data_IF_100977082586
#
_entry.id   IF_100977082586
#
_cell.length_a   1.000
_cell.length_b   1.000
_cell.length_c   1.000
_cell.angle_alpha   90.00
_cell.angle_beta   90.00
_cell.angle_gamma   90.00
#
_symmetry.space_group_name_H-M   'P 1'
#
loop_
_entity.id
_entity.type
_entity.pdbx_description
1 polymer ?
#
# COMPACT_ATOMS: atom_id res chain seq x y z
N UNK A 1 33.54 -26.08 -6.86
CA UNK A 1 32.64 -26.70 -6.07
C UNK A 1 33.17 -26.20 -4.90
N UNK A 2 32.18 -24.75 -4.53
CA UNK A 2 32.88 -23.73 -3.38
C UNK A 2 32.47 -24.06 -1.95
N UNK A 3 33.24 -23.85 -1.63
CA UNK A 3 33.07 -23.99 -0.03
C UNK A 3 32.27 -23.28 0.47
N UNK A 4 31.04 -23.65 0.23
CA UNK A 4 29.88 -23.44 1.18
C UNK A 4 30.62 -22.58 2.95
N UNK A 5 31.14 -21.96 3.19
CA UNK A 5 31.37 -21.56 4.61
C UNK A 5 30.18 -20.82 5.36
N UNK A 6 29.77 -22.23 6.38
CA UNK A 6 29.16 -22.06 7.15
C UNK A 6 28.74 -20.33 7.87
N UNK A 7 28.44 -19.64 6.78
CA UNK A 7 27.98 -18.26 7.90
C UNK A 7 27.14 -18.44 9.30
N UNK A 8 27.62 -18.03 10.38
CA UNK A 8 27.47 -18.14 11.58
C UNK A 8 26.30 -17.33 11.62
N UNK A 9 24.93 -18.28 12.15
CA UNK A 9 23.95 -17.71 12.24
C UNK A 9 23.98 -16.69 13.22
N UNK A 10 23.38 -15.34 12.65
CA UNK A 10 23.41 -13.98 13.97
C UNK A 10 21.83 -13.66 13.58
N UNK A 11 20.82 -13.81 14.98
CA UNK A 11 19.81 -13.19 15.16
C UNK A 11 19.51 -11.95 14.88
N UNK A 12 18.73 -11.21 14.16
CA UNK A 12 17.85 -10.58 14.08
C UNK A 12 16.85 -9.88 15.22
N UNK A 13 16.47 -10.75 16.22
CA UNK A 13 15.35 -10.74 17.09
C UNK A 13 16.26 -10.21 18.14
N UNK A 14 16.43 -8.91 18.45
CA UNK A 14 17.00 -8.68 19.52
C UNK A 14 16.27 -7.68 20.80
N UNK A 15 17.03 -7.75 22.10
CA UNK A 15 16.05 -6.25 22.48
C UNK A 15 16.00 -4.89 21.94
N UNK A 16 16.65 -4.79 21.08
CA UNK A 16 17.13 -3.60 20.10
C UNK A 16 15.57 -3.53 19.32
N UNK A 17 15.18 -4.83 18.53
CA UNK A 17 14.51 -5.11 17.36
C UNK A 17 13.68 -5.12 18.19
N UNK A 18 13.01 -5.63 19.00
CA UNK A 18 11.77 -5.83 20.36
C UNK A 18 11.67 -3.94 21.04
N UNK A 19 12.19 -2.97 20.99
CA UNK A 19 12.36 -1.73 21.78
C UNK A 19 11.76 -0.76 20.14
N UNK A 20 12.02 -1.47 18.72
CA UNK A 20 11.88 -0.66 17.88
C UNK A 20 10.38 -1.01 17.49
N UNK A 21 9.52 -2.25 17.86
CA UNK A 21 8.82 -2.94 17.77
C UNK A 21 7.65 -2.06 18.77
N UNK A 22 7.77 -2.26 20.28
CA UNK A 22 7.66 -1.20 20.82
C UNK A 22 7.11 0.05 20.33
N UNK A 23 8.18 1.16 20.28
CA UNK A 23 7.89 2.35 19.62
C UNK A 23 7.46 2.54 18.67
N UNK A 24 7.41 1.63 17.53
CA UNK A 24 6.66 1.66 16.60
C UNK A 24 4.74 1.53 16.69
N UNK A 25 4.63 0.81 17.49
CA UNK A 25 3.60 0.26 18.06
C UNK A 25 2.99 1.24 19.07
N UNK A 26 3.79 2.32 19.62
CA UNK A 26 3.16 3.65 20.50
C UNK A 26 2.93 4.57 19.77
N UNK A 27 4.06 5.14 19.15
CA UNK A 27 3.82 6.36 18.05
C UNK A 27 4.00 6.25 16.71
N UNK A 28 4.11 5.46 16.01
CA UNK A 28 3.95 5.06 14.71
C UNK A 28 2.71 4.98 14.30
N UNK A 29 1.92 3.83 14.91
CA UNK A 29 1.18 3.20 14.27
C UNK A 29 -0.26 4.65 14.46
N UNK A 30 -0.25 5.54 15.89
CA UNK A 30 -1.10 6.69 16.03
C UNK A 30 -1.10 7.54 14.83
N UNK A 31 0.42 7.98 14.67
CA UNK A 31 1.00 8.87 13.53
C UNK A 31 0.14 8.03 12.13
N UNK A 32 0.66 6.94 11.83
CA UNK A 32 0.33 6.37 10.18
C UNK A 32 -1.32 6.30 10.20
N UNK A 33 -2.11 6.47 11.63
CA UNK A 33 -3.55 6.30 11.47
C UNK A 33 -3.73 7.86 11.30
N UNK A 34 -3.31 8.58 12.23
CA UNK A 34 -4.05 10.50 11.84
C UNK A 34 -3.63 11.05 10.62
N UNK A 35 -2.18 10.48 10.00
CA UNK A 35 -1.98 10.65 8.88
C UNK A 35 -2.91 10.20 7.65
N UNK A 36 -3.53 9.17 7.77
CA UNK A 36 -4.69 7.99 6.90
C UNK A 36 -5.58 8.67 6.61
N UNK A 37 -6.10 9.30 7.90
CA UNK A 37 -7.19 9.87 7.83
C UNK A 37 -7.05 11.33 7.45
N UNK A 38 -6.43 12.13 7.65
CA UNK A 38 -6.13 13.80 7.28
C UNK A 38 -6.01 13.49 5.74
N UNK A 39 -5.08 12.26 4.99
CA UNK A 39 -4.89 12.24 3.82
C UNK A 39 -5.36 11.60 3.05
N UNK A 40 -6.33 11.34 2.82
CA UNK A 40 -6.89 10.25 1.82
C UNK A 40 -5.87 10.03 0.88
N UNK A 41 -5.63 8.31 1.05
CA UNK A 41 -5.47 7.48 -0.04
C UNK A 41 -3.33 7.48 -0.07
N UNK A 42 -2.93 8.59 0.55
CA UNK A 42 -1.30 8.32 0.53
C UNK A 42 -0.85 7.78 1.62
N UNK A 43 -0.02 6.50 1.08
CA UNK A 43 1.19 5.52 1.56
C UNK A 43 1.86 5.80 2.22
N UNK A 44 1.98 6.11 3.59
CA UNK A 44 3.01 6.70 4.25
C UNK A 44 4.09 5.53 4.57
N UNK A 45 4.00 3.64 4.55
CA UNK A 45 4.44 2.96 4.95
C UNK A 45 6.37 2.97 4.32
N UNK A 46 6.62 2.85 3.35
CA UNK A 46 7.73 3.36 3.12
C UNK A 46 8.58 4.48 3.84
N UNK A 47 7.99 5.54 3.91
CA UNK A 47 8.52 6.10 5.01
C UNK A 47 8.33 5.99 6.67
N UNK A 48 7.53 5.46 6.60
CA UNK A 48 7.82 5.24 8.35
C UNK A 48 8.77 3.85 8.70
N UNK A 49 9.01 2.82 7.69
CA UNK A 49 10.03 2.05 7.34
C UNK A 49 11.31 2.31 7.28
N UNK A 50 12.06 3.17 6.70
CA UNK A 50 13.16 4.02 6.76
C UNK A 50 13.05 5.05 7.84
N UNK A 51 12.25 5.94 8.43
CA UNK A 51 12.26 6.57 9.45
C UNK A 51 12.47 5.49 10.90
N UNK A 52 11.65 4.49 10.54
CA UNK A 52 12.50 3.43 12.09
C UNK A 52 13.61 2.64 11.78
N UNK A 53 14.07 2.57 10.80
CA UNK A 53 15.15 1.73 10.75
C UNK A 53 16.27 3.50 11.33
N UNK A 54 16.33 4.52 10.47
CA UNK A 54 17.23 5.60 10.87
C UNK A 54 17.44 5.68 12.38
N UNK A 55 16.30 6.05 12.96
CA UNK A 55 15.96 6.08 14.49
C UNK A 55 16.90 5.69 14.99
N UNK A 56 16.60 4.10 14.67
CA UNK A 56 17.34 2.91 15.76
C UNK A 56 19.19 2.89 14.86
N UNK A 57 19.07 3.21 13.89
CA UNK A 57 20.59 3.13 13.83
C UNK A 57 21.08 4.31 14.34
N UNK A 58 20.61 5.15 14.65
CA UNK A 58 21.09 6.31 15.30
C UNK A 58 20.80 5.95 17.04
N UNK A 59 19.89 6.07 17.27
CA UNK A 59 20.50 5.26 18.57
C UNK A 59 20.87 4.12 19.18
N UNK A 60 21.38 3.34 18.38
CA UNK A 60 22.06 2.16 18.31
C UNK A 60 23.57 2.71 18.15
N UNK A 61 23.76 3.51 17.51
CA UNK A 61 25.22 4.55 17.57
C UNK A 61 25.61 4.95 19.13
N UNK A 62 24.42 5.98 19.65
CA UNK A 62 24.58 6.33 21.13
C UNK A 62 24.71 5.36 21.76
N UNK A 63 24.51 4.21 21.77
CA UNK A 63 24.75 2.92 22.61
C UNK A 63 26.13 2.55 22.54
N UNK A 64 26.89 3.25 21.60
CA UNK A 64 28.53 2.46 21.32
C UNK A 64 28.34 1.03 21.01
N UNK A 65 27.44 0.80 20.46
CA UNK A 65 27.19 -0.59 19.14
C UNK A 65 25.99 -0.33 18.47
N UNK A 66 26.90 -0.48 17.10
CA UNK A 66 26.03 -0.76 16.06
C UNK A 66 25.02 -1.66 15.42
N UNK A 67 23.91 -0.80 14.82
CA UNK A 67 23.22 -2.26 14.36
C UNK A 67 23.60 -3.55 13.54
N UNK A 68 23.58 -4.38 13.73
CA UNK A 68 23.52 -5.44 12.43
C UNK A 68 22.67 -5.38 11.32
N UNK A 69 22.91 -5.92 10.18
CA UNK A 69 21.90 -5.77 9.33
C UNK A 69 20.77 -6.59 9.19
N UNK A 70 21.15 -7.51 10.34
CA UNK A 70 19.83 -8.50 10.57
C UNK A 70 18.80 -8.14 11.07
N UNK A 71 19.48 -7.04 12.34
CA UNK A 71 18.37 -6.36 13.03
C UNK A 71 17.51 -5.13 12.71
N UNK A 72 18.40 -4.31 11.77
CA UNK A 72 18.31 -3.60 10.46
C UNK A 72 16.98 -4.35 9.86
N UNK A 73 17.21 -5.56 9.07
CA UNK A 73 15.68 -5.78 7.90
C UNK A 73 15.08 -6.23 9.12
N UNK A 74 14.77 -6.85 10.38
CA UNK A 74 13.95 -7.39 11.33
C UNK A 74 12.99 -5.83 11.70
N UNK A 75 13.71 -4.75 11.86
CA UNK A 75 13.24 -3.24 12.35
C UNK A 75 12.66 -3.12 10.75
N UNK A 76 12.81 -3.55 9.72
CA UNK A 76 12.26 -2.90 8.11
C UNK A 76 10.85 -3.68 8.26
N UNK A 77 11.09 -5.08 8.65
CA UNK A 77 9.77 -5.99 8.07
C UNK A 77 8.51 -5.82 9.56
N UNK A 78 9.20 -5.05 10.56
CA UNK A 78 8.46 -5.29 11.62
C UNK A 78 7.69 -3.23 11.15
N UNK A 79 8.18 -2.61 10.84
CA UNK A 79 7.93 -1.02 10.30
C UNK A 79 6.43 -1.19 9.01
N UNK A 80 6.85 -2.42 8.45
CA UNK A 80 6.01 -2.56 6.90
C UNK A 80 4.48 -3.33 7.59
N UNK A 81 4.67 -4.05 8.74
CA UNK A 81 3.57 -4.67 9.45
C UNK A 81 2.20 -3.75 10.72
N UNK A 82 3.02 -2.79 10.99
CA UNK A 82 2.74 -1.92 11.97
C UNK A 82 1.55 -1.00 11.14
N UNK A 83 1.73 -0.48 9.73
CA UNK A 83 1.19 0.10 9.09
C UNK A 83 0.39 -0.50 8.27
N UNK A 84 0.38 -1.57 8.05
CA UNK A 84 -0.56 -2.99 7.09
C UNK A 84 -1.84 -3.47 7.65
N UNK A 85 -1.55 -3.72 8.57
CA UNK A 85 -1.89 -4.81 10.13
C UNK A 85 -2.78 -3.88 11.04
N UNK A 86 -3.48 -3.19 10.16
CA UNK A 86 -4.51 -2.38 11.00
C UNK A 86 -5.70 -2.37 11.66
N UNK A 87 -5.65 -2.46 12.90
CA UNK A 87 -6.95 -2.66 14.42
C UNK A 87 -7.84 -1.38 14.07
N UNK A 88 -7.57 -0.08 13.09
CA UNK A 88 -8.63 0.79 12.92
C UNK A 88 -9.54 0.45 11.98
N UNK A 89 -9.23 -0.96 11.23
CA UNK A 89 -10.58 -1.01 10.41
C UNK A 89 -11.75 -1.43 11.33
N UNK A 90 -11.41 -2.08 12.92
CA UNK A 90 -12.64 -2.06 14.16
C UNK A 90 -13.38 -0.81 14.04
N UNK A 91 -12.53 -0.14 14.24
CA UNK A 91 -12.64 1.75 14.38
C UNK A 91 -13.83 1.95 13.27
N UNK A 92 -13.58 1.87 11.38
CA UNK A 92 -14.28 2.06 10.33
C UNK A 92 -15.54 1.17 10.48
N UNK A 93 -15.62 0.02 10.50
CA UNK A 93 -16.72 -1.16 10.92
C UNK A 93 -17.41 -0.22 12.19
N UNK A 94 -17.37 -0.03 13.01
CA UNK A 94 -18.36 0.98 14.10
C UNK A 94 -18.69 2.16 13.64
N UNK A 95 -17.46 2.61 13.02
CA UNK A 95 -18.53 4.14 12.63
C UNK A 95 -18.85 3.77 11.34
N UNK A 96 -19.24 2.82 10.38
CA UNK A 96 -19.78 2.22 9.41
C UNK A 96 -21.63 2.04 9.80
N UNK A 97 -21.25 1.18 10.99
CA UNK A 97 -22.60 0.83 11.52
C UNK A 97 -23.42 2.39 11.91
N UNK A 98 -23.02 3.28 12.40
CA UNK A 98 -23.57 4.55 12.79
C UNK A 98 -23.55 5.43 11.56
N UNK A 99 -23.17 5.13 10.56
CA UNK A 99 -23.35 6.45 9.46
C UNK A 99 -24.74 6.50 8.49
N UNK A 100 -24.53 7.45 8.16
CA UNK A 100 -26.03 8.22 7.37
C UNK A 100 -26.21 6.79 6.28
N UNK A 101 -24.89 6.14 5.62
CA UNK A 101 -25.01 5.42 4.44
C UNK A 101 -25.62 4.09 5.04
N UNK A 102 -24.92 3.35 6.29
CA UNK A 102 -25.86 2.45 6.62
C UNK A 102 -27.26 2.62 6.74
N UNK A 103 -27.72 3.73 6.95
CA UNK A 103 -29.40 4.10 7.63
C UNK A 103 -29.91 4.03 6.17
N UNK A 104 -29.18 4.48 4.72
CA UNK A 104 -29.82 4.77 3.95
C UNK A 104 -30.21 3.15 2.80
N UNK A 105 -29.16 2.64 3.38
CA UNK A 105 -29.52 0.88 2.66
C UNK A 105 -30.32 0.08 3.98
N UNK A 106 -30.81 1.07 4.87
CA UNK A 106 -31.68 -0.49 5.77
C UNK A 106 -30.87 -0.85 6.61
N UNK A 107 -29.83 -1.08 6.64
CA UNK A 107 -29.16 -1.69 7.42
C UNK A 107 -28.88 -1.13 8.86
N UNK A 108 -28.99 -0.28 9.41
CA UNK A 108 -29.34 -0.09 10.64
C UNK A 108 -29.77 -1.71 11.79
N UNK A 109 -29.19 -1.80 12.73
CA UNK A 109 -29.42 -2.92 13.33
C UNK A 109 -29.63 -4.38 12.71
N UNK A 110 -29.12 -4.59 11.10
CA UNK A 110 -29.15 -5.72 10.71
C UNK A 110 -27.58 -5.97 10.50
N UNK A 111 -26.69 -5.31 11.02
CA UNK A 111 -25.21 -5.49 10.91
C UNK A 111 -25.09 -6.35 12.41
N UNK A 112 -24.36 -7.46 12.11
CA UNK A 112 -24.33 -8.71 13.21
C UNK A 112 -22.58 -8.00 13.91
N UNK A 113 -23.28 -8.75 15.16
CA UNK A 113 -22.63 -8.05 16.61
C UNK A 113 -21.33 -8.64 16.45
N UNK A 114 -21.01 -9.68 15.26
CA UNK A 114 -19.37 -10.57 15.29
C UNK A 114 -19.00 -9.50 14.41
N UNK A 115 -19.37 -8.81 13.49
CA UNK A 115 -18.44 -7.74 12.90
C UNK A 115 -17.85 -6.39 13.49
N UNK A 116 -19.04 -5.83 14.14
CA UNK A 116 -18.87 -4.61 14.86
C UNK A 116 -20.07 -4.91 15.99
N UNK A 117 -19.31 -3.77 17.00
CA UNK A 117 -20.51 -3.50 18.23
C UNK A 117 -21.77 -2.72 17.93
N UNK A 118 -23.04 -3.61 17.65
CA UNK A 118 -24.39 -2.90 17.34
C UNK A 118 -24.50 -1.51 17.83
N UNK A 119 -25.54 -1.18 17.18
CA UNK A 119 -25.92 -0.07 17.33
C UNK A 119 -26.46 0.64 18.21
N UNK A 120 -26.56 1.73 18.99
CA UNK A 120 -26.47 2.32 19.72
C UNK A 120 -25.80 1.67 21.11
N UNK A 121 -24.78 0.67 20.79
CA UNK A 121 -24.03 0.27 22.13
C UNK A 121 -23.15 1.44 22.47
N UNK A 122 -23.21 1.38 23.93
CA UNK A 122 -22.22 2.25 24.68
C UNK A 122 -21.09 2.43 24.38
N UNK A 123 -19.82 1.20 24.29
CA UNK A 123 -19.02 1.34 23.53
C UNK A 123 -18.60 2.44 22.28
N UNK A 124 -19.47 3.00 21.41
CA UNK A 124 -19.63 3.60 20.58
C UNK A 124 -19.36 5.07 21.18
N UNK A 125 -20.34 5.46 22.93
CA UNK A 125 -20.34 6.47 23.51
C UNK A 125 -19.09 6.92 24.04
N UNK A 126 -18.55 5.89 24.53
CA UNK A 126 -17.14 5.83 25.22
C UNK A 126 -15.67 5.99 25.02
N UNK A 127 -16.30 5.39 23.36
CA UNK A 127 -14.99 5.41 22.73
C UNK A 127 -13.93 4.31 23.21
N UNK A 128 -14.53 3.37 23.26
CA UNK A 128 -13.45 2.40 24.19
C UNK A 128 -13.52 1.09 23.35
N UNK A 129 -12.30 0.89 22.86
CA UNK A 129 -12.11 -0.54 21.87
C UNK A 129 -12.41 -2.19 23.49
N UNK A 130 -11.48 -1.33 24.71
CA UNK A 130 -11.79 -2.63 25.34
C UNK A 130 -13.15 -2.64 26.33
N UNK A 131 -14.33 -2.56 25.72
CA UNK A 131 -15.80 -2.59 25.90
C UNK A 131 -15.94 -4.08 25.68
N UNK A 132 -16.98 -5.16 26.09
CA UNK A 132 -17.40 -6.40 26.25
C UNK A 132 -17.62 -6.36 24.91
N UNK A 133 -18.73 -5.20 23.70
CA UNK A 133 -19.38 -5.40 22.83
C UNK A 133 -18.24 -5.54 21.52
N UNK A 134 -16.74 -5.07 21.71
CA UNK A 134 -16.07 -5.22 20.81
C UNK A 134 -14.79 -6.79 21.42
N UNK A 135 -15.30 -7.58 21.86
CA UNK A 135 -14.52 -8.94 22.85
C UNK A 135 -15.03 -9.82 21.35
N UNK A 136 -16.07 -9.71 20.86
CA UNK A 136 -16.13 -11.50 19.41
C UNK A 136 -15.57 -10.21 18.09
N UNK A 137 -15.73 -9.07 18.49
CA UNK A 137 -15.17 -8.57 16.97
C UNK A 137 -13.45 -8.51 16.73
N UNK A 138 -12.86 -8.45 17.81
CA UNK A 138 -11.62 -8.19 18.09
C UNK A 138 -10.77 -9.70 17.99
N UNK A 139 -11.67 -11.15 18.64
CA UNK A 139 -11.37 -12.21 18.46
C UNK A 139 -11.51 -12.34 17.07
N UNK A 140 -12.50 -12.38 16.52
CA UNK A 140 -12.54 -12.57 14.96
C UNK A 140 -11.29 -12.39 14.63
N UNK A 141 -10.86 -10.41 14.84
CA UNK A 141 -10.13 -9.92 13.55
C UNK A 141 -8.73 -10.34 14.12
N UNK A 142 -8.24 -10.92 15.41
CA UNK A 142 -7.72 -11.84 15.99
C UNK A 142 -7.12 -13.25 15.13
N UNK A 143 -8.30 -13.84 15.09
CA UNK A 143 -8.14 -15.03 14.13
C UNK A 143 -7.74 -15.26 13.00
N UNK A 144 -8.72 -14.46 11.99
CA UNK A 144 -8.57 -14.25 10.99
C UNK A 144 -7.08 -13.59 10.86
N UNK A 145 -6.41 -12.55 11.04
CA UNK A 145 -5.44 -12.29 10.89
C UNK A 145 -4.06 -13.30 11.46
N UNK A 146 -4.52 -14.32 12.38
CA UNK A 146 -3.32 -15.51 12.81
C UNK A 146 -3.33 -16.46 12.20
N UNK A 147 -4.65 -17.04 11.05
CA UNK A 147 -5.01 -17.80 9.64
C UNK A 147 -4.00 -17.23 8.94
N UNK A 148 -4.67 -16.11 8.77
CA UNK A 148 -3.92 -14.88 7.09
C UNK A 148 -2.62 -14.89 7.23
N UNK A 149 -1.82 -14.98 8.22
CA UNK A 149 -0.24 -14.98 8.39
C UNK A 149 -0.07 -16.16 8.78
N UNK A 150 -0.64 -17.51 8.74
CA UNK A 150 -0.15 -18.87 8.75
C UNK A 150 0.05 -19.22 7.04
N UNK A 151 -1.33 -18.81 6.38
CA UNK A 151 -1.31 -19.04 5.09
C UNK A 151 -0.45 -18.29 4.19
N UNK A 152 0.03 -17.08 4.62
CA UNK A 152 0.85 -15.66 3.80
C UNK A 152 1.96 -17.20 4.04
N UNK A 153 2.51 -17.76 5.23
CA UNK A 153 3.72 -18.02 5.34
C UNK A 153 4.28 -19.36 4.17
N UNK A 154 2.95 -20.12 4.57
CA UNK A 154 3.28 -21.47 3.66
C UNK A 154 2.85 -20.78 2.18
N UNK A 155 2.39 -19.72 1.59
CA UNK A 155 2.73 -19.54 0.02
C UNK A 155 3.60 -19.09 -0.33
N UNK A 156 4.04 -17.85 0.58
CA UNK A 156 5.90 -17.72 0.73
C UNK A 156 6.78 -18.89 0.35
N UNK A 157 7.16 -19.69 0.98
CA UNK A 157 7.71 -20.69 1.18
C UNK A 157 7.41 -21.77 -0.38
N UNK A 158 5.89 -21.81 -0.43
CA UNK A 158 5.73 -22.43 -2.16
C UNK A 158 6.57 -21.13 -3.32
N UNK A 159 5.91 -19.90 -3.10
CA UNK A 159 6.30 -19.25 -3.86
C UNK A 159 8.11 -18.92 -4.01
N UNK A 160 9.21 -19.18 -2.86
CA UNK A 160 10.16 -18.90 -2.98
C UNK A 160 10.71 -20.13 -3.64
N UNK A 161 10.50 -21.12 -3.68
CA UNK A 161 11.03 -22.46 -4.24
C UNK A 161 10.33 -22.45 -5.65
N UNK A 162 9.51 -22.10 -6.31
CA UNK A 162 9.15 -22.22 -7.57
C UNK A 162 9.26 -20.61 -8.10
N UNK A 163 9.83 -19.57 -7.56
CA UNK A 163 9.93 -18.51 -8.39
C UNK A 163 11.45 -17.96 -8.02
N UNK A 164 11.87 -18.32 -7.04
CA UNK A 164 13.30 -18.11 -6.56
C UNK A 164 14.46 -19.17 -6.87
N UNK A 165 14.00 -19.97 -6.54
CA UNK A 165 14.90 -21.61 -6.53
C UNK A 165 14.82 -22.05 -8.03
N UNK A 166 13.16 -22.24 -8.56
CA UNK A 166 13.31 -22.49 -9.68
C UNK A 166 13.20 -21.89 -11.23
N UNK A 167 12.43 -21.07 -10.80
CA UNK A 167 12.39 -20.01 -12.24
C UNK A 167 13.93 -18.69 -11.85
N UNK A 168 14.49 -18.44 -10.70
CA UNK A 168 15.07 -17.33 -10.75
C UNK A 168 14.67 -15.78 -11.14
N UNK A 169 13.16 -15.66 -11.28
CA UNK A 169 13.18 -14.20 -11.33
C UNK A 169 13.80 -13.41 -11.04
N UNK A 170 13.53 -12.26 -11.71
CA UNK A 170 14.02 -10.59 -10.94
C UNK A 170 13.27 -9.92 -9.87
N UNK A 171 13.67 -9.63 -8.65
CA UNK A 171 13.16 -9.30 -8.08
C UNK A 171 13.66 -7.78 -7.62
N UNK A 172 13.41 -7.19 -8.49
CA UNK A 172 14.17 -5.64 -8.59
C UNK A 172 13.51 -4.74 -7.25
N UNK A 173 12.39 -4.51 -7.08
CA UNK A 173 12.21 -3.79 -5.83
C UNK A 173 12.67 -4.53 -4.83
N UNK A 174 12.67 -5.84 -4.12
CA UNK A 174 13.52 -6.23 -3.42
C UNK A 174 15.01 -5.77 -3.36
N UNK A 175 15.25 -6.45 -4.35
CA UNK A 175 16.96 -5.90 -4.59
C UNK A 175 16.99 -4.87 -3.79
N UNK A 176 16.38 -3.33 -4.13
CA UNK A 176 16.63 -1.70 -4.07
C UNK A 176 16.06 -2.13 -2.68
N UNK A 177 15.03 -2.66 -1.62
CA UNK A 177 14.59 -2.63 -0.30
C UNK A 177 16.14 -2.91 0.56
N UNK A 178 16.83 -4.33 0.13
CA UNK A 178 17.89 -5.25 0.61
C UNK A 178 18.80 -3.88 0.86
N UNK A 179 19.15 -3.33 -0.57
CA UNK A 179 20.00 -2.57 -0.76
C UNK A 179 20.26 -1.76 0.36
N UNK A 180 18.86 -0.78 0.65
CA UNK A 180 18.52 0.39 1.22
C UNK A 180 18.99 0.44 2.76
N UNK A 181 18.29 -1.38 2.89
CA UNK A 181 18.88 -1.78 4.45
C UNK A 181 20.19 -1.83 5.31
N UNK A 182 21.03 -2.88 3.94
CA UNK A 182 22.57 -2.23 4.19
C UNK A 182 23.34 -0.92 4.39
N UNK A 183 22.73 -0.36 3.25
CA UNK A 183 23.52 1.06 3.73
C UNK A 183 23.33 2.09 4.56
N UNK A 184 21.89 1.79 5.10
CA UNK A 184 21.40 2.17 6.11
C UNK A 184 21.65 1.74 7.76
N UNK A 185 22.34 0.44 7.38
CA UNK A 185 22.73 0.24 8.92
C UNK A 185 24.67 -0.16 8.71
N UNK A 186 24.62 -0.02 7.38
CA UNK A 186 26.35 0.02 7.30
C UNK A 186 26.68 1.60 7.43
N UNK A 187 25.93 2.54 7.38
CA UNK A 187 26.01 3.83 6.62
C UNK A 187 27.44 4.20 5.96
N UNK A 188 27.42 3.48 4.76
CA UNK A 188 28.17 3.70 3.46
C UNK A 188 27.82 5.15 2.99
N UNK A 189 28.93 5.95 3.42
CA UNK A 189 28.71 7.31 3.61
C UNK A 189 28.52 8.14 1.56
N UNK A 190 28.98 7.86 0.63
CA UNK A 190 28.54 7.62 -0.54
C UNK A 190 26.85 7.54 -0.22
N UNK A 191 26.77 6.32 -0.67
CA UNK A 191 25.10 5.65 -0.51
C UNK A 191 24.18 6.51 0.73
N UNK A 192 24.68 7.25 1.47
CA UNK A 192 23.41 7.67 2.62
C UNK A 192 23.63 9.05 1.88
N UNK A 193 24.95 10.12 1.60
CA UNK A 193 24.68 11.52 0.68
C UNK A 193 23.36 11.45 -0.12
N UNK A 194 23.56 10.37 -1.10
CA UNK A 194 22.38 9.80 -2.52
C UNK A 194 21.02 10.12 -1.74
N UNK A 195 20.93 8.76 -0.55
CA UNK A 195 19.46 8.57 -0.29
C UNK A 195 19.52 10.35 0.53
N UNK A 196 20.45 10.71 0.94
CA UNK A 196 20.03 11.85 1.83
C UNK A 196 19.20 13.17 0.62
N UNK A 197 19.99 13.25 -0.03
CA UNK A 197 20.16 14.82 -1.22
C UNK A 197 18.94 14.26 -1.63
N UNK A 198 18.28 12.63 -2.07
CA UNK A 198 17.08 12.16 -3.46
C UNK A 198 15.52 12.49 -2.07
N UNK A 199 15.95 12.29 -0.98
CA UNK A 199 15.11 12.23 0.05
C UNK A 199 14.94 14.03 0.40
N UNK A 200 15.77 14.51 0.40
CA UNK A 200 15.64 16.50 0.44
C UNK A 200 14.63 16.59 -1.12
N UNK A 201 15.07 16.39 -2.10
CA UNK A 201 14.26 16.72 -3.08
C UNK A 201 13.05 16.36 -3.62
N UNK A 202 13.01 15.01 -2.49
CA UNK A 202 11.49 14.56 -2.87
C UNK A 202 10.62 15.20 -1.33
N UNK A 203 11.27 15.79 -0.39
CA UNK A 203 10.52 16.41 0.66
C UNK A 203 10.12 17.84 -0.20
N UNK A 204 10.41 18.46 -0.79
CA UNK A 204 10.44 19.74 -1.44
C UNK A 204 9.06 19.24 -2.27
N UNK A 205 9.81 18.12 -3.64
CA UNK A 205 8.00 18.48 -4.04
C UNK A 205 6.92 17.53 -3.26
N UNK A 206 7.00 17.00 -2.12
CA UNK A 206 6.01 16.21 -1.65
C UNK A 206 5.56 17.80 -0.86
N UNK A 207 6.21 18.61 -0.45
CA UNK A 207 5.80 19.70 0.28
C UNK A 207 4.85 20.46 -0.93
N UNK A 208 5.20 20.76 -1.75
CA UNK A 208 4.59 21.85 -2.72
C UNK A 208 3.24 20.68 -3.90
N UNK A 209 3.14 19.44 -3.62
CA UNK A 209 2.21 18.59 -4.03
C UNK A 209 1.44 18.24 -2.92
N UNK A 210 1.78 18.13 -1.84
CA UNK A 210 0.60 17.61 -1.00
C UNK A 210 0.26 18.26 0.63
N UNK A 211 1.20 19.18 0.87
CA UNK A 211 1.88 20.31 1.77
C UNK A 211 0.88 21.69 1.63
N UNK A 212 1.12 21.70 0.68
CA UNK A 212 0.40 23.22 0.23
C UNK A 212 -0.58 23.43 0.42
N UNK A 213 -1.33 21.88 -0.94
CA UNK A 213 -3.15 22.37 -0.46
C UNK A 213 -3.60 22.13 0.34
N UNK A 214 -2.98 21.10 1.53
CA UNK A 214 -3.50 20.93 2.88
C UNK A 214 -3.75 21.95 3.86
N UNK A 215 -2.36 23.06 4.02
CA UNK A 215 -2.17 23.72 4.71
C UNK A 215 -3.18 25.14 4.25
N UNK A 216 -2.97 25.38 2.67
CA UNK A 216 -3.38 26.86 2.29
C UNK A 216 -5.21 26.12 2.17
N UNK A 217 -5.85 25.21 2.12
CA UNK A 217 -7.27 24.31 2.28
C UNK A 217 -7.54 24.89 3.75
N UNK A 218 -7.05 24.43 4.78
CA UNK A 218 -6.88 24.78 5.65
C UNK A 218 -7.70 26.18 6.14
N UNK A 219 -6.51 27.09 5.77
CA UNK A 219 -6.99 28.63 6.06
C UNK A 219 -7.34 29.05 4.79
N UNK A 220 -8.43 28.01 4.14
CA UNK A 220 -9.53 29.00 3.49
C UNK A 220 -9.25 29.27 1.94
N UNK A 221 -8.30 29.61 1.44
CA UNK A 221 -7.46 29.54 -0.06
C UNK A 221 -7.06 28.34 -0.61
N UNK A 222 -7.51 27.26 -0.87
CA UNK A 222 -7.04 26.26 -1.47
C UNK A 222 -6.15 26.48 -2.40
N UNK A 223 -4.32 26.72 -2.36
CA UNK A 223 -3.65 26.64 -3.69
C UNK A 223 -3.21 25.12 -3.74
N UNK A 224 -3.73 24.36 -5.37
CA UNK A 224 -2.74 23.03 -6.13
C UNK A 224 -2.38 23.91 -7.16
N UNK A 225 -0.70 23.53 -7.05
CA UNK A 225 0.03 23.81 -8.27
C UNK A 225 0.23 23.13 -8.80
N UNK A 226 -0.31 21.59 -8.95
CA UNK A 226 -0.46 20.55 -9.67
C UNK A 226 -1.62 19.28 -9.20
N UNK A 227 -2.64 18.66 -9.71
CA UNK A 227 -3.85 17.71 -9.61
C UNK A 227 -2.76 16.50 -8.97
N UNK A 228 -3.52 15.93 -8.13
CA UNK A 228 -3.25 14.84 -7.75
C UNK A 228 -4.56 13.91 -7.62
N UNK A 229 -4.45 12.53 -8.46
CA UNK A 229 -2.64 12.10 -8.22
C UNK A 229 -2.47 11.74 -9.87
N UNK A 230 -3.17 12.98 -10.73
CA UNK A 230 -2.36 12.66 -12.26
C UNK A 230 -3.30 14.29 -12.57
N UNK A 231 -2.42 14.75 -13.78
CA UNK A 231 -3.26 15.30 -14.55
C UNK A 231 -4.30 14.48 -15.92
N UNK A 232 -5.27 15.11 -15.62
CA UNK A 232 -6.19 14.29 -16.36
C UNK A 232 -6.21 14.81 -17.93
N UNK A 233 -6.22 14.30 -18.55
CA UNK A 233 -7.13 14.41 -20.38
C UNK A 233 -7.75 14.03 -20.74
N UNK A 234 -8.23 13.15 -20.22
CA UNK A 234 -9.59 12.09 -20.87
C UNK A 234 -10.73 12.85 -21.62
N UNK A 235 -11.00 14.99 -21.03
CA UNK A 235 -11.68 15.16 -21.62
C UNK A 235 -11.12 15.83 -23.77
N UNK A 236 -10.09 15.64 -23.63
CA UNK A 236 -8.74 15.51 -24.90
C UNK A 236 -9.44 14.10 -25.76
N UNK A 237 -9.39 13.27 -25.03
CA UNK A 237 -9.48 11.90 -25.37
C UNK A 237 -11.18 11.72 -25.90
N UNK A 238 -11.96 12.07 -24.88
CA UNK A 238 -13.38 11.37 -25.07
C UNK A 238 -13.95 12.01 -26.28
N UNK A 239 -13.83 13.02 -27.09
CA UNK A 239 -14.27 13.72 -28.59
C UNK A 239 -13.83 12.38 -29.74
N UNK A 240 -12.63 11.56 -29.55
CA UNK A 240 -12.51 10.89 -30.44
C UNK A 240 -12.97 9.01 -29.93
N UNK A 241 -12.54 8.86 -28.61
CA UNK A 241 -12.58 7.43 -28.23
C UNK A 241 -13.61 7.78 -26.82
N UNK A 242 -14.92 7.77 -26.93
CA UNK A 242 -16.09 8.23 -25.67
C UNK A 242 -15.75 6.70 -24.70
N UNK A 243 -15.41 6.79 -23.32
CA UNK A 243 -14.66 6.30 -22.60
C UNK A 243 -13.48 5.62 -22.34
N UNK A 244 -12.55 5.77 -23.23
CA UNK A 244 -11.11 5.97 -23.09
C UNK A 244 -10.63 6.90 -21.57
N UNK A 245 -9.80 6.94 -20.88
CA UNK A 245 -9.17 7.80 -20.38
C UNK A 245 -7.41 7.93 -20.77
N UNK A 246 -7.57 8.99 -20.35
CA UNK A 246 -5.78 9.14 -20.44
C UNK A 246 -4.96 10.15 -19.25
N UNK A 247 -4.20 9.81 -18.73
CA UNK A 247 -3.87 10.82 -17.86
C UNK A 247 -1.87 10.46 -17.81
N UNK A 248 -1.46 11.71 -17.36
CA UNK A 248 -0.03 11.12 -16.48
C UNK A 248 -0.39 11.46 -15.00
N UNK A 249 0.55 10.84 -14.30
CA UNK A 249 0.68 10.86 -12.54
C UNK A 249 1.71 11.83 -12.52
N UNK A 250 1.17 12.59 -11.22
CA UNK A 250 2.14 13.44 -10.50
C UNK A 250 2.75 12.74 -9.23
N UNK A 251 2.59 11.60 -8.89
CA UNK A 251 3.06 10.77 -7.66
C UNK A 251 4.66 10.77 -8.24
N UNK A 252 5.76 11.28 -7.37
CA UNK A 252 6.88 10.96 -7.84
C UNK A 252 7.36 9.45 -7.50
N UNK A 253 6.77 8.70 -7.18
CA UNK A 253 6.68 7.25 -5.94
C UNK A 253 6.66 6.20 -7.75
N UNK A 254 5.28 6.49 -8.44
CA UNK A 254 4.92 5.98 -9.36
C UNK A 254 5.84 6.26 -10.50
N UNK A 255 6.62 7.74 -10.72
CA UNK A 255 7.77 7.94 -11.98
C UNK A 255 8.66 7.51 -11.51
N UNK A 256 9.37 7.12 -10.12
CA UNK A 256 10.39 6.64 -9.74
C UNK A 256 10.11 5.01 -10.30
N UNK A 257 9.13 4.40 -9.89
CA UNK A 257 8.93 3.04 -10.12
C UNK A 257 9.67 2.60 -11.46
N UNK A 258 9.38 3.38 -12.45
CA UNK A 258 9.81 3.43 -14.20
C UNK A 258 11.17 3.13 -14.33
N UNK A 259 11.90 4.23 -13.21
CA UNK A 259 13.98 3.82 -13.44
C UNK A 259 14.02 2.71 -12.49
N UNK A 260 13.11 2.02 -11.52
CA UNK A 260 13.65 0.58 -11.31
C UNK A 260 13.70 -0.84 -11.68
N UNK A 261 12.54 -0.40 -12.67
CA UNK A 261 11.73 -2.18 -13.02
C UNK A 261 12.75 -2.19 -14.38
N UNK A 262 12.56 -3.28 -14.74
CA UNK A 262 13.63 -3.80 -16.45
C UNK A 262 12.24 -2.99 -17.65
N UNK A 263 13.55 -2.72 -18.37
CA UNK A 263 12.71 -1.80 -19.38
C UNK A 263 11.55 -2.78 -20.71
N UNK A 264 11.78 -3.82 -20.64
CA UNK A 264 11.31 -4.87 -20.98
C UNK A 264 9.48 -5.26 -20.32
N UNK A 265 9.82 -4.78 -18.93
CA UNK A 265 8.44 -4.77 -18.15
C UNK A 265 7.85 -3.75 -18.52
N UNK A 266 8.56 -2.46 -18.07
CA UNK A 266 7.70 -0.99 -18.30
C UNK A 266 6.96 -0.78 -19.49
N UNK A 267 7.70 -1.83 -20.69
CA UNK A 267 7.46 -1.61 -21.68
C UNK A 267 6.02 -2.30 -22.08
N UNK A 268 5.87 -3.43 -21.33
CA UNK A 268 4.51 -4.27 -21.17
C UNK A 268 3.24 -3.78 -21.03
N UNK A 269 3.95 -3.75 -19.16
CA UNK A 269 3.08 -2.50 -18.52
C UNK A 269 2.24 -1.14 -19.18
N UNK A 270 3.34 -0.62 -20.03
CA UNK A 270 2.59 0.56 -21.32
C UNK A 270 1.62 0.24 -22.10
N UNK A 271 2.66 -1.04 -22.65
CA UNK A 271 1.34 -1.63 -23.94
C UNK A 271 0.13 -2.00 -23.19
N UNK A 272 0.28 -2.73 -22.13
CA UNK A 272 -0.97 -3.17 -20.92
C UNK A 272 -1.93 -2.09 -20.93
N UNK A 273 -1.71 -1.12 -20.20
CA UNK A 273 -2.23 0.57 -19.84
C UNK A 273 -3.14 0.77 -21.44
N UNK A 274 -2.45 0.86 -22.18
CA UNK A 274 -2.72 1.28 -23.67
C UNK A 274 -3.73 0.75 -23.84
N UNK A 275 -4.01 -0.19 -24.14
CA UNK A 275 -4.70 -1.33 -24.35
C UNK A 275 -5.91 -0.98 -23.55
N UNK A 276 -5.69 -1.68 -22.11
CA UNK A 276 -6.73 -1.37 -21.10
C UNK A 276 -7.62 -0.20 -21.35
N UNK A 277 -6.80 0.97 -20.98
CA UNK A 277 -7.41 2.12 -20.76
C UNK A 277 -8.24 2.72 -22.28
N UNK A 278 -7.30 3.01 -22.92
CA UNK A 278 -7.68 3.62 -24.64
C UNK A 278 -8.67 2.83 -24.80
N UNK A 279 -7.96 1.66 -25.59
CA UNK A 279 -8.26 0.74 -26.82
C UNK A 279 -10.02 0.07 -25.90
N UNK A 280 -9.96 -1.28 -25.26
CA UNK A 280 -10.79 -1.50 -24.79
C UNK A 280 -11.86 -1.07 -24.22
N UNK A 281 -11.55 0.21 -23.06
CA UNK A 281 -12.46 0.53 -22.64
C UNK A 281 -13.49 1.49 -23.77
N UNK A 282 -12.97 2.29 -24.61
CA UNK A 282 -13.24 2.93 -25.71
C UNK A 282 -14.14 1.32 -26.42
N UNK A 283 -14.32 0.48 -27.18
CA UNK A 283 -14.33 -0.66 -27.46
C UNK A 283 -15.67 -1.27 -27.17
N UNK A 284 -15.47 -1.35 -25.72
CA UNK A 284 -16.99 -1.97 -25.27
C UNK A 284 -17.91 -0.70 -24.61
N UNK A 285 -17.50 0.31 -24.71
CA UNK A 285 -18.58 1.53 -24.82
C UNK A 285 -19.45 1.47 -25.67
N UNK A 286 -18.37 1.38 -27.25
CA UNK A 286 -18.73 1.84 -28.35
C UNK A 286 -19.46 0.36 -28.83
N UNK A 287 -19.28 -1.02 -28.63
CA UNK A 287 -20.05 -2.32 -28.73
C UNK A 287 -21.17 -2.45 -28.17
N UNK A 288 -21.16 -1.66 -26.87
CA UNK A 288 -22.08 -2.49 -26.08
C UNK A 288 -22.08 -3.40 -25.11
N UNK A 289 -21.44 -4.48 -25.36
CA UNK A 289 -21.32 -5.93 -24.95
C UNK A 289 -20.58 -5.73 -23.42
N UNK A 290 -20.87 -4.65 -22.62
CA UNK A 290 -20.40 -5.00 -21.30
C UNK A 290 -20.89 -4.16 -20.27
N UNK A 291 -20.95 -4.31 -19.07
CA UNK A 291 -22.03 -3.11 -18.39
C UNK A 291 -21.07 -2.03 -17.40
N UNK A 292 -20.31 -1.97 -18.83
CA UNK A 292 -19.32 -0.75 -18.66
C UNK A 292 -19.71 0.40 -19.43
N UNK A 293 -20.43 -0.50 -20.91
CA UNK A 293 -20.91 0.53 -21.88
C UNK A 293 -22.27 0.92 -21.36
N UNK A 294 -22.99 0.14 -20.84
CA UNK A 294 -24.60 0.91 -20.00
C UNK A 294 -24.56 2.23 -19.06
N UNK A 295 -22.98 1.89 -17.97
CA UNK A 295 -22.62 3.03 -16.80
C UNK A 295 -21.90 3.90 -17.26
N UNK A 296 -21.16 4.04 -18.68
CA UNK A 296 -20.58 5.39 -18.98
C UNK A 296 -21.27 6.72 -19.64
N UNK A 297 -21.46 7.49 -19.11
CA UNK A 297 -22.14 8.66 -19.22
C UNK A 297 -20.74 9.80 -19.62
N UNK A 298 -20.99 10.43 -21.03
CA UNK A 298 -20.10 11.15 -21.51
C UNK A 298 -19.45 12.41 -20.41
N UNK A 299 -18.51 12.75 -19.95
CA UNK A 299 -17.94 14.00 -19.16
C UNK A 299 -17.20 13.28 -17.80
N UNK A 300 -17.20 12.12 -17.78
CA UNK A 300 -16.87 11.15 -16.83
C UNK A 300 -15.21 11.73 -16.87
N UNK A 301 -14.42 12.07 -15.29
CA UNK A 301 -13.14 12.51 -15.50
C UNK A 301 -12.28 10.86 -15.60
N UNK A 302 -10.86 11.05 -15.13
CA UNK A 302 -10.12 9.97 -15.21
C UNK A 302 -10.51 8.83 -14.34
N UNK A 303 -10.62 9.67 -12.80
CA UNK A 303 -11.10 8.81 -11.64
C UNK A 303 -12.23 7.94 -12.19
N UNK A 304 -13.17 8.58 -12.09
CA UNK A 304 -14.70 7.93 -12.60
C UNK A 304 -14.50 6.48 -13.51
N UNK A 305 -14.05 7.13 -14.51
CA UNK A 305 -13.80 6.29 -15.70
C UNK A 305 -12.58 4.69 -14.79
N UNK A 306 -11.50 5.15 -14.14
CA UNK A 306 -11.16 4.03 -13.81
C UNK A 306 -11.68 3.57 -12.58
N UNK A 307 -12.54 3.93 -11.54
CA UNK A 307 -13.74 3.14 -10.87
C UNK A 307 -14.71 2.23 -11.77
N UNK A 308 -15.58 3.14 -12.38
CA UNK A 308 -16.30 1.97 -12.93
C UNK A 308 -15.96 1.52 -13.88
N UNK A 309 -15.12 1.72 -14.86
CA UNK A 309 -14.93 0.48 -15.73
C UNK A 309 -13.73 -1.03 -14.93
N UNK A 310 -13.33 -0.29 -13.96
CA UNK A 310 -12.60 -1.48 -13.05
C UNK A 310 -13.85 -2.00 -12.36
N UNK A 311 -14.80 -1.68 -11.73
CA UNK A 311 -15.90 -2.50 -11.19
C UNK A 311 -16.63 -3.06 -12.29
N UNK A 312 -17.12 -2.69 -13.68
CA UNK A 312 -18.41 -3.27 -14.05
C UNK A 312 -17.53 -4.10 -15.27
N UNK A 313 -16.30 -3.80 -15.60
CA UNK A 313 -15.54 -4.51 -16.60
C UNK A 313 -14.30 -5.50 -16.14
N UNK A 314 -13.07 -4.51 -15.42
CA UNK A 314 -12.24 -5.62 -15.11
C UNK A 314 -11.74 -6.03 -14.04
N UNK A 315 -12.36 -6.30 -13.05
CA UNK A 315 -12.34 -6.35 -11.91
C UNK A 315 -12.39 -8.17 -12.11
N UNK A 316 -13.46 -8.69 -12.90
CA UNK A 316 -13.29 -10.18 -13.43
C UNK A 316 -12.12 -10.73 -14.04
N UNK A 317 -11.38 -9.70 -14.49
CA UNK A 317 -10.52 -10.42 -15.81
C UNK A 317 -9.48 -9.80 -15.22
N UNK A 318 -8.64 -9.10 -14.34
CA UNK A 318 -7.97 -9.05 -13.23
C UNK A 318 -7.72 -10.10 -12.55
N UNK A 319 -8.94 -10.30 -11.62
CA UNK A 319 -9.08 -11.69 -11.10
C UNK A 319 -8.87 -12.95 -11.65
N UNK A 320 -9.18 -13.02 -13.01
CA UNK A 320 -9.26 -14.43 -13.45
C UNK A 320 -7.30 -14.74 -14.18
N UNK A 321 -6.61 -13.31 -14.38
CA UNK A 321 -5.75 -13.36 -15.08
C UNK A 321 -4.45 -13.61 -13.78
N UNK A 322 -4.64 -12.75 -12.43
CA UNK A 322 -3.90 -13.20 -11.68
C UNK A 322 -3.92 -14.72 -11.02
N UNK A 323 -5.60 -15.15 -10.88
CA UNK A 323 -5.06 -16.93 -10.47
C UNK A 323 -4.90 -17.36 -11.74
N UNK A 324 -4.75 -17.48 -13.25
CA UNK A 324 -4.07 -17.59 -13.93
C UNK A 324 -2.54 -17.74 -13.82
N UNK A 325 -1.90 -16.74 -13.65
CA UNK A 325 -0.83 -16.47 -13.39
C UNK A 325 -0.26 -17.35 -12.15
N UNK A 326 -0.86 -16.93 -11.12
CA UNK A 326 -0.44 -17.28 -9.90
C UNK A 326 -0.46 -19.13 -9.38
N UNK A 327 -1.96 -19.71 -10.14
CA UNK A 327 -1.73 -20.86 -10.16
C UNK A 327 -1.28 -21.89 -11.38
N UNK A 328 -0.90 -21.07 -12.43
CA UNK A 328 -0.43 -22.28 -13.37
C UNK A 328 0.98 -22.75 -13.39
N UNK A 329 2.08 -21.97 -12.45
CA UNK A 329 3.21 -22.45 -12.02
C UNK A 329 3.34 -24.17 -11.34
N UNK A 330 2.14 -23.60 -10.54
CA UNK A 330 2.03 -24.68 -9.51
C UNK A 330 1.70 -26.65 -10.88
N UNK A 331 0.51 -26.37 -11.60
CA UNK A 331 0.38 -27.07 -11.97
C UNK A 331 1.25 -27.85 -13.15
N UNK A 332 1.91 -27.18 -13.49
CA UNK A 332 3.01 -26.93 -15.03
C UNK A 332 3.68 -28.27 -14.71
N UNK A 333 3.70 -28.94 -13.56
CA UNK A 333 4.81 -29.93 -13.34
C UNK A 333 4.33 -31.13 -13.51
#
# INVERSE_FOLDING_TARGET
METYTRTRYVSGLTWRSLLALLYGIVLFVPAAIWISLVTIGVNFTAVMQIALITLFVEFARYSGRPLTVQEATIIYVIASQLVVGQPIILVYRTWFVHSPIAEMFGLTGKIPTWWAPPYGSLAWRIRNLFHSDFMVPIGLYLLTQTLGTLGAFVFATMANEVFIEHERLPFPMEEVVARSIVVLAKREEVHLGILASTAFVGAIYGIILYTLPLVSGAAGYPISLMPIPWYDFTSYIETFMPGASFGIATDIMLLALGFILPSKLVLAMLVGTVARYIVLNWLTVHLHVTPWGEHYTPGMNLTMIYQESTLYLWASVIIGISFAVGLAPLFSR
#
